data_IF_800814026853
#
_entry.id   IF_800814026853
#
_cell.length_a   1.000
_cell.length_b   1.000
_cell.length_c   1.000
_cell.angle_alpha   90.00
_cell.angle_beta   90.00
_cell.angle_gamma   90.00
#
_symmetry.space_group_name_H-M   'P 1'
#
loop_
_entity.id
_entity.type
_entity.pdbx_description
1 polymer ?
#
# COMPACT_ATOMS: atom_id res chain seq x y z
N UNK A 1 56.60 11.62 29.61
CA UNK A 1 55.64 10.66 28.81
C UNK A 1 54.61 11.22 28.88
N UNK A 2 53.83 11.63 28.11
CA UNK A 2 52.88 12.09 27.17
C UNK A 2 51.44 11.22 27.32
N UNK A 3 50.33 11.41 27.79
CA UNK A 3 49.07 11.48 27.27
C UNK A 3 47.90 11.12 28.44
N UNK A 4 47.56 12.90 28.19
CA UNK A 4 46.49 13.34 28.08
C UNK A 4 45.12 12.81 28.35
N UNK A 5 44.66 13.44 29.20
CA UNK A 5 43.01 13.66 29.53
C UNK A 5 42.61 14.77 28.73
N UNK A 6 41.52 15.07 28.19
CA UNK A 6 40.41 15.46 27.12
C UNK A 6 39.25 15.70 27.72
N UNK A 7 38.96 16.79 28.86
CA UNK A 7 37.81 17.37 28.89
C UNK A 7 37.47 18.24 27.44
N UNK A 8 36.66 17.88 26.83
CA UNK A 8 35.68 19.03 26.36
C UNK A 8 34.19 18.71 26.73
N UNK A 9 33.60 20.20 26.20
CA UNK A 9 32.23 20.58 26.86
C UNK A 9 31.13 20.75 26.08
N UNK A 10 29.76 19.99 26.58
CA UNK A 10 28.79 20.47 26.18
C UNK A 10 28.85 22.41 25.64
N UNK A 11 28.57 22.51 23.81
CA UNK A 11 27.40 23.74 23.95
C UNK A 11 26.20 23.11 23.79
N UNK A 12 25.34 24.10 24.55
CA UNK A 12 23.83 24.20 24.06
C UNK A 12 23.74 25.60 23.20
N UNK A 13 23.16 25.74 21.88
CA UNK A 13 22.92 26.87 21.43
C UNK A 13 21.63 27.16 20.82
N UNK A 14 20.26 27.49 21.24
CA UNK A 14 19.26 27.54 20.63
C UNK A 14 18.97 28.73 19.42
N UNK A 15 17.96 28.62 18.44
CA UNK A 15 17.19 29.29 17.80
C UNK A 15 18.03 30.34 16.46
N UNK A 16 18.09 29.98 15.67
CA UNK A 16 17.65 30.83 14.53
C UNK A 16 18.04 30.31 13.04
N UNK A 17 17.01 29.84 12.47
CA UNK A 17 17.29 29.69 10.99
C UNK A 17 15.37 29.43 10.35
N UNK A 18 14.89 30.85 10.87
CA UNK A 18 13.65 30.86 9.63
C UNK A 18 13.86 31.36 8.59
N UNK A 19 13.75 31.01 7.25
CA UNK A 19 13.71 32.08 6.40
C UNK A 19 15.18 32.62 5.32
N UNK A 20 15.69 31.15 4.69
CA UNK A 20 16.79 31.87 3.52
C UNK A 20 16.86 30.19 2.46
N UNK A 21 16.23 29.57 2.52
CA UNK A 21 15.63 28.29 1.59
C UNK A 21 14.53 28.48 0.45
N UNK A 22 13.56 29.63 1.07
CA UNK A 22 12.17 29.85 0.16
C UNK A 22 12.70 31.32 -1.40
N UNK A 23 13.57 31.86 -1.10
CA UNK A 23 13.31 33.20 -1.82
C UNK A 23 14.50 32.94 -2.83
N UNK A 24 15.41 31.91 -3.11
CA UNK A 24 16.41 31.54 -4.12
C UNK A 24 15.99 30.83 -5.21
N UNK A 25 14.61 30.15 -5.48
CA UNK A 25 14.07 29.34 -6.27
C UNK A 25 13.28 29.90 -7.25
N UNK A 26 13.07 31.58 -6.69
CA UNK A 26 11.93 32.18 -7.93
C UNK A 26 12.61 33.06 -8.78
N UNK A 27 13.87 32.83 -8.60
CA UNK A 27 14.85 33.78 -9.53
C UNK A 27 15.64 33.00 -10.55
N UNK A 28 14.83 32.15 -11.79
CA UNK A 28 15.28 31.76 -13.31
C UNK A 28 14.79 30.74 -13.92
N UNK A 29 13.27 30.52 -14.38
CA UNK A 29 12.99 29.67 -14.81
C UNK A 29 11.42 29.20 -15.17
N UNK A 30 9.98 29.90 -15.77
CA UNK A 30 9.45 29.50 -16.07
C UNK A 30 9.32 28.14 -15.98
N UNK A 31 9.18 27.42 -14.76
CA UNK A 31 8.77 26.24 -14.35
C UNK A 31 7.27 26.26 -15.03
N UNK A 32 7.05 25.35 -16.51
CA UNK A 32 5.54 25.45 -16.56
C UNK A 32 5.02 24.17 -15.77
N UNK A 33 3.83 24.63 -15.10
CA UNK A 33 3.24 23.57 -13.93
C UNK A 33 2.39 23.37 -15.12
N UNK A 34 2.64 21.54 -15.48
CA UNK A 34 1.88 20.98 -15.91
C UNK A 34 0.40 20.68 -15.27
N UNK A 35 -0.61 20.85 -15.84
CA UNK A 35 -1.96 20.65 -15.77
C UNK A 35 -1.86 20.17 -14.64
N UNK A 36 -2.99 19.49 -13.59
CA UNK A 36 -3.06 18.33 -12.55
C UNK A 36 -3.83 17.57 -13.40
N UNK A 37 -3.65 16.28 -13.56
CA UNK A 37 -4.05 14.53 -13.55
C UNK A 37 -4.21 14.49 -15.39
N UNK A 38 -2.87 14.50 -16.08
CA UNK A 38 -2.95 13.84 -17.20
C UNK A 38 -1.69 12.54 -17.39
N UNK A 39 -1.48 11.74 -16.30
CA UNK A 39 -0.79 11.01 -15.84
C UNK A 39 -1.09 9.42 -15.56
N UNK A 40 -2.18 9.65 -14.96
CA UNK A 40 -3.23 8.43 -15.71
C UNK A 40 -4.52 8.59 -15.84
N UNK A 41 -5.04 7.70 -17.28
CA UNK A 41 -6.08 7.90 -18.20
C UNK A 41 -6.65 6.62 -17.37
N UNK A 42 -7.96 6.71 -17.98
CA UNK A 42 -9.21 5.41 -17.42
C UNK A 42 -9.35 5.23 -18.93
N UNK A 43 -9.10 4.34 -19.40
CA UNK A 43 -9.56 3.44 -20.95
C UNK A 43 -10.78 2.49 -20.65
N UNK A 44 -12.17 2.58 -21.59
CA UNK A 44 -12.78 1.74 -21.45
C UNK A 44 -12.08 -0.20 -21.62
N UNK A 45 -12.06 -0.66 -20.88
CA UNK A 45 -11.41 -1.85 -20.46
C UNK A 45 -10.38 -1.81 -21.30
N UNK A 46 -9.03 -1.96 -20.59
CA UNK A 46 -7.76 -1.83 -21.25
C UNK A 46 -7.42 -3.35 -22.25
N UNK A 47 -7.83 -4.33 -21.28
CA UNK A 47 -8.19 -5.87 -22.51
C UNK A 47 -8.57 -6.80 -21.59
N UNK A 48 -8.51 -8.23 -21.59
CA UNK A 48 -8.84 -9.27 -21.12
C UNK A 48 -7.98 -9.61 -21.31
N UNK A 49 -6.62 -10.29 -20.44
CA UNK A 49 -5.97 -11.46 -20.76
C UNK A 49 -6.57 -12.68 -20.07
N UNK A 50 -6.39 -13.86 -20.99
CA UNK A 50 -7.40 -15.44 -20.07
C UNK A 50 -7.11 -16.54 -20.43
N UNK A 51 -6.41 -17.49 -19.92
CA UNK A 51 -6.56 -18.95 -20.02
C UNK A 51 -7.79 -19.03 -19.98
N UNK A 52 -8.97 -19.84 -21.16
CA UNK A 52 -9.95 -20.40 -21.30
C UNK A 52 -10.89 -21.16 -19.99
N UNK A 53 -9.91 -21.19 -19.12
CA UNK A 53 -10.62 -22.05 -18.07
C UNK A 53 -10.43 -20.70 -16.42
N UNK A 54 -10.16 -20.04 -16.68
CA UNK A 54 -9.58 -19.05 -15.87
C UNK A 54 -10.49 -17.35 -15.71
N UNK A 55 -10.46 -16.45 -15.03
CA UNK A 55 -10.86 -15.38 -14.88
C UNK A 55 -10.43 -13.98 -14.82
N UNK A 56 -10.97 -13.23 -16.28
CA UNK A 56 -9.92 -12.54 -17.05
C UNK A 56 -9.48 -11.45 -16.22
N UNK A 57 -8.41 -11.21 -16.20
CA UNK A 57 -7.84 -9.89 -15.56
C UNK A 57 -7.99 -9.06 -16.01
N UNK A 58 -8.46 -7.71 -15.43
CA UNK A 58 -9.16 -6.46 -16.21
C UNK A 58 -8.72 -5.57 -15.20
N UNK A 59 -7.82 -4.82 -15.89
CA UNK A 59 -7.04 -3.17 -15.50
C UNK A 59 -8.01 -2.23 -16.50
N UNK A 60 -7.59 -0.82 -15.84
CA UNK A 60 -8.34 0.14 -16.43
C UNK A 60 -7.48 1.18 -15.67
N UNK A 61 -6.31 1.68 -15.15
CA UNK A 61 -5.06 2.10 -15.06
C UNK A 61 -4.49 2.47 -16.50
N UNK A 62 -4.47 3.62 -17.21
CA UNK A 62 -3.29 3.42 -18.24
C UNK A 62 -1.89 4.67 -18.16
N UNK A 63 -0.98 4.28 -17.00
CA UNK A 63 0.44 4.81 -16.41
C UNK A 63 1.00 6.04 -17.55
N UNK A 64 0.49 6.91 -17.99
CA UNK A 64 1.89 7.72 -18.67
C UNK A 64 3.12 8.43 -18.32
N UNK A 65 3.05 9.08 -16.86
CA UNK A 65 4.36 9.11 -16.30
C UNK A 65 4.16 8.94 -14.87
N UNK A 66 5.06 9.38 -13.97
CA UNK A 66 5.00 9.43 -12.41
C UNK A 66 4.33 9.63 -12.26
N UNK A 67 4.28 7.92 -11.26
CA UNK A 67 3.30 7.77 -10.01
C UNK A 67 2.93 8.81 -9.08
N UNK A 68 3.88 9.65 -8.68
CA UNK A 68 3.77 10.62 -7.97
C UNK A 68 2.41 11.84 -8.51
N UNK A 69 2.49 11.99 -9.90
CA UNK A 69 1.78 13.26 -10.23
C UNK A 69 0.80 12.35 -10.66
N UNK A 70 -0.04 10.92 -10.16
CA UNK A 70 -1.53 11.07 -10.01
C UNK A 70 -1.96 11.40 -8.91
N UNK A 71 -3.52 11.55 -8.40
CA UNK A 71 -4.23 11.94 -7.25
C UNK A 71 -4.53 10.95 -6.67
N UNK A 72 -4.57 10.98 -5.46
CA UNK A 72 -4.66 10.32 -4.66
C UNK A 72 -5.69 8.49 -4.25
N UNK A 73 -6.70 9.11 -5.32
CA UNK A 73 -7.66 7.64 -5.80
C UNK A 73 -7.42 7.31 -7.14
N UNK A 74 -6.06 7.96 -7.86
CA UNK A 74 -5.57 7.02 -9.11
C UNK A 74 -4.45 6.14 -8.77
N UNK A 75 -3.52 6.48 -7.63
CA UNK A 75 -2.85 5.67 -7.53
C UNK A 75 -3.38 4.72 -6.30
N UNK A 76 -4.57 4.46 -5.71
CA UNK A 76 -5.57 4.03 -5.13
C UNK A 76 -5.15 2.62 -6.09
N UNK A 77 -6.16 3.33 -6.96
CA UNK A 77 -6.76 2.11 -8.27
C UNK A 77 -5.54 1.67 -8.55
N UNK A 78 -4.49 2.14 -8.96
CA UNK A 78 -3.42 1.40 -10.09
C UNK A 78 -3.04 0.16 -8.74
N UNK A 79 -2.38 0.63 -7.77
CA UNK A 79 -2.12 -0.39 -6.72
C UNK A 79 -3.04 -1.11 -6.45
N UNK A 80 -3.85 -1.08 -6.25
CA UNK A 80 -4.80 -2.46 -6.39
C UNK A 80 -5.39 -3.72 -7.51
N UNK A 81 -5.00 -2.52 -8.52
CA UNK A 81 -4.85 -3.71 -9.92
C UNK A 81 -3.72 -4.45 -9.85
N UNK A 82 -2.23 -3.61 -9.47
CA UNK A 82 -0.97 -4.21 -9.35
C UNK A 82 -0.76 -5.34 -8.28
N UNK A 83 -1.76 -5.11 -7.03
CA UNK A 83 -1.99 -6.12 -5.96
C UNK A 83 -2.72 -7.59 -6.76
N UNK A 84 -3.38 -7.31 -7.59
CA UNK A 84 -4.60 -8.25 -8.16
C UNK A 84 -3.58 -9.23 -8.86
N UNK A 85 -3.08 -8.17 -10.24
CA UNK A 85 -1.81 -8.87 -11.58
C UNK A 85 -1.06 -9.53 -10.64
N UNK A 86 -0.51 -9.46 -9.14
CA UNK A 86 0.70 -10.10 -8.67
C UNK A 86 0.11 -11.80 -8.20
N UNK A 87 -1.33 -11.94 -8.22
CA UNK A 87 -2.02 -13.28 -8.26
C UNK A 87 -1.79 -14.24 -9.28
N UNK A 88 -1.73 -13.92 -10.35
CA UNK A 88 -1.25 -14.51 -11.69
C UNK A 88 -0.27 -15.33 -12.42
N UNK A 89 -0.12 -15.79 -13.02
CA UNK A 89 1.33 -16.43 -13.57
C UNK A 89 2.16 -14.96 -14.44
N UNK A 90 3.46 -15.49 -14.58
CA UNK A 90 4.17 -14.24 -14.73
C UNK A 90 3.94 -13.99 -16.63
N UNK A 91 3.46 -14.77 -17.24
CA UNK A 91 3.16 -14.40 -18.59
C UNK A 91 1.65 -13.76 -18.73
N UNK A 92 0.90 -13.74 -17.80
CA UNK A 92 -0.41 -13.21 -17.62
C UNK A 92 0.09 -11.73 -17.29
N UNK A 93 0.60 -11.71 -15.93
CA UNK A 93 0.81 -10.73 -15.36
C UNK A 93 1.75 -9.24 -15.90
N UNK A 94 2.95 -10.35 -16.94
CA UNK A 94 3.99 -9.10 -18.14
C UNK A 94 2.67 -8.53 -18.83
N UNK A 95 1.55 -9.34 -19.12
CA UNK A 95 0.80 -8.90 -19.95
C UNK A 95 0.02 -7.62 -19.57
N UNK A 96 -0.65 -7.72 -18.42
CA UNK A 96 -1.42 -7.20 -18.01
C UNK A 96 -0.72 -5.44 -17.37
N UNK A 97 0.08 -6.08 -16.81
CA UNK A 97 1.82 -4.83 -16.30
C UNK A 97 2.01 -4.25 -17.71
N UNK A 98 1.89 -4.64 -19.31
CA UNK A 98 2.14 -3.44 -19.98
C UNK A 98 1.09 -3.29 -20.60
N UNK A 99 0.19 -3.25 -20.27
CA UNK A 99 -1.37 -2.43 -20.72
C UNK A 99 -1.42 -1.50 -19.87
N UNK A 100 -1.25 -1.31 -18.19
CA UNK A 100 -1.45 -0.75 -17.73
C UNK A 100 -0.20 0.19 -17.89
N UNK A 101 1.22 0.37 -18.17
CA UNK A 101 2.41 0.99 -18.06
C UNK A 101 3.34 0.88 -17.82
N UNK A 102 3.84 -0.70 -17.61
CA UNK A 102 4.46 -0.99 -17.01
C UNK A 102 5.72 -2.62 -18.11
N UNK A 103 6.99 -1.88 -18.48
CA UNK A 103 7.20 -2.73 -19.41
C UNK A 103 8.56 -3.43 -18.75
N UNK A 104 8.65 -3.18 -18.01
CA UNK A 104 9.70 -4.70 -17.35
C UNK A 104 9.28 -5.06 -16.00
N UNK A 105 8.74 -6.53 -15.96
CA UNK A 105 8.32 -6.96 -14.96
C UNK A 105 9.21 -8.39 -14.47
N UNK A 106 9.42 -8.58 -13.12
CA UNK A 106 10.18 -9.63 -12.66
C UNK A 106 9.51 -10.32 -11.56
N UNK A 107 9.32 -11.80 -11.87
CA UNK A 107 9.02 -12.66 -10.82
C UNK A 107 9.44 -12.69 -10.04
N UNK A 108 9.23 -13.02 -8.66
CA UNK A 108 10.18 -13.52 -7.54
C UNK A 108 9.51 -14.33 -6.72
N UNK A 109 9.85 -15.52 -6.99
CA UNK A 109 9.04 -16.89 -5.94
C UNK A 109 10.60 -17.86 -4.89
N UNK A 110 10.86 -17.94 -3.57
CA UNK A 110 11.28 -18.41 -3.34
C UNK A 110 10.73 -19.33 -2.08
N UNK A 111 10.15 -20.73 -1.89
CA UNK A 111 9.51 -21.64 -1.01
C UNK A 111 8.25 -21.46 -0.53
N UNK A 112 7.59 -20.86 -1.47
CA UNK A 112 6.19 -20.44 -1.52
C UNK A 112 5.40 -18.80 -1.62
N UNK A 113 6.90 -18.02 -0.95
CA UNK A 113 6.70 -16.58 -0.95
C UNK A 113 6.62 -16.10 -2.27
N UNK A 114 5.96 -15.17 -2.61
CA UNK A 114 5.57 -14.58 -4.55
C UNK A 114 5.66 -13.16 -4.06
N UNK A 115 6.35 -12.11 -5.37
CA UNK A 115 6.12 -11.08 -5.27
C UNK A 115 7.05 -11.16 -6.88
N UNK A 116 5.99 -9.47 -7.53
CA UNK A 116 6.54 -8.81 -8.88
C UNK A 116 7.01 -7.71 -8.32
N UNK A 117 8.01 -7.19 -9.25
CA UNK A 117 8.55 -5.88 -9.62
C UNK A 117 8.25 -5.69 -10.96
N UNK A 118 7.31 -4.65 -10.72
CA UNK A 118 6.72 -3.62 -12.04
C UNK A 118 7.17 -2.43 -12.51
N UNK A 119 8.48 -2.03 -13.41
CA UNK A 119 8.93 -1.00 -13.95
C UNK A 119 8.83 -0.65 -14.87
N UNK A 120 8.84 0.92 -15.00
CA UNK A 120 8.81 1.36 -16.15
C UNK A 120 10.21 2.69 -15.89
N UNK A 121 9.71 3.66 -17.10
CA UNK A 121 11.29 4.16 -17.12
C UNK A 121 11.03 5.41 -15.60
N UNK A 122 9.25 5.78 -15.13
CA UNK A 122 9.60 6.69 -14.02
C UNK A 122 9.64 5.84 -12.83
N UNK A 123 8.86 4.53 -12.49
CA UNK A 123 8.61 4.13 -11.63
C UNK A 123 8.90 2.93 -11.13
N UNK A 124 8.91 2.34 -9.90
CA UNK A 124 9.06 0.48 -9.63
C UNK A 124 8.26 0.50 -8.70
N UNK A 125 7.14 -0.31 -8.77
CA UNK A 125 6.78 -0.85 -7.59
C UNK A 125 6.66 -2.24 -7.60
N UNK A 126 6.84 -2.53 -6.01
CA UNK A 126 6.97 -3.94 -5.59
C UNK A 126 5.56 -4.62 -5.05
N UNK A 127 4.88 -5.30 -5.70
CA UNK A 127 3.86 -5.92 -5.48
C UNK A 127 3.36 -7.90 -5.45
N UNK A 128 3.53 -7.39 -3.71
CA UNK A 128 3.75 -9.08 -3.06
C UNK A 128 2.29 -9.81 -3.12
N UNK A 129 2.12 -11.07 -3.39
CA UNK A 129 1.23 -11.52 -3.77
C UNK A 129 0.85 -12.23 -2.16
N UNK A 130 -0.54 -12.37 -2.05
CA UNK A 130 -0.77 -12.61 -0.82
C UNK A 130 -1.58 -14.49 -1.45
N UNK A 131 -1.60 -15.43 -0.19
CA UNK A 131 -2.09 -16.73 -0.49
C UNK A 131 -3.98 -16.58 -0.58
N UNK A 132 -4.30 -18.16 -1.13
CA UNK A 132 -5.86 -17.96 -1.64
C UNK A 132 -6.51 -18.13 -0.26
N UNK A 133 -7.81 -17.82 -0.11
CA UNK A 133 -8.69 -17.46 0.91
C UNK A 133 -8.79 -19.18 1.81
N UNK A 134 -8.50 -20.00 0.45
CA UNK A 134 -8.31 -21.24 0.99
C UNK A 134 -7.61 -22.19 2.53
N UNK A 135 -6.14 -21.44 1.67
CA UNK A 135 -5.17 -21.54 2.52
C UNK A 135 -4.53 -20.03 3.37
N UNK A 136 -5.60 -19.35 3.53
CA UNK A 136 -5.58 -18.22 4.73
C UNK A 136 -6.23 -19.07 5.81
N UNK A 137 -6.93 -19.76 5.34
CA UNK A 137 -7.74 -20.28 7.05
C UNK A 137 -6.50 -21.53 7.47
N UNK A 138 -5.69 -21.81 6.66
CA UNK A 138 -5.02 -23.15 7.28
C UNK A 138 -3.77 -21.67 7.96
N UNK A 139 -3.46 -20.83 7.24
CA UNK A 139 -2.31 -19.93 7.66
C UNK A 139 -3.10 -19.43 9.26
N UNK A 140 -4.08 -19.32 9.56
CA UNK A 140 -5.32 -18.59 10.34
C UNK A 140 -5.02 -20.12 11.64
N UNK A 141 -5.22 -20.83 11.10
CA UNK A 141 -5.35 -22.61 12.13
C UNK A 141 -4.04 -22.92 12.53
N UNK A 142 -3.03 -22.50 11.60
CA UNK A 142 -1.40 -22.63 12.15
C UNK A 142 -0.95 -21.75 12.23
N UNK A 143 -1.32 -20.76 12.59
CA UNK A 143 -0.88 -19.09 13.24
C UNK A 143 -1.32 -19.46 14.20
N UNK A 144 0.79 -20.17 15.05
CA UNK A 144 0.91 -19.78 16.45
C UNK A 144 1.06 -18.67 16.33
N UNK A 145 0.20 -17.63 16.99
CA UNK A 145 0.69 -16.39 17.01
C UNK A 145 1.59 -15.70 17.80
N UNK A 146 2.80 -16.54 17.87
CA UNK A 146 4.15 -16.17 18.36
C UNK A 146 4.55 -15.10 17.43
N UNK A 147 4.82 -13.84 17.64
CA UNK A 147 5.29 -12.43 17.59
C UNK A 147 7.01 -13.07 17.95
N UNK A 148 7.63 -12.15 16.84
CA UNK A 148 8.88 -12.71 16.68
C UNK A 148 9.66 -11.24 16.33
N UNK A 149 11.28 -11.20 17.34
CA UNK A 149 11.67 -9.81 17.24
C UNK A 149 11.89 -9.36 15.57
N UNK A 150 11.15 -7.95 14.94
CA UNK A 150 11.77 -7.71 13.73
C UNK A 150 13.20 -7.37 13.54
N UNK A 151 14.18 -7.12 12.49
CA UNK A 151 15.37 -6.84 12.09
C UNK A 151 15.34 -5.53 12.85
N UNK A 152 14.36 -5.08 12.49
CA UNK A 152 14.22 -3.29 12.76
C UNK A 152 14.49 -2.57 14.00
N UNK A 153 13.02 -2.63 14.71
CA UNK A 153 12.78 -2.55 15.76
C UNK A 153 11.37 -3.46 16.20
N UNK A 154 11.00 -3.89 17.74
CA UNK A 154 9.67 -4.08 17.80
C UNK A 154 9.34 -5.70 17.29
N UNK A 155 8.35 -6.32 17.22
CA UNK A 155 7.48 -7.38 16.98
C UNK A 155 6.74 -7.78 15.88
N UNK A 156 6.81 -8.44 14.83
CA UNK A 156 6.26 -8.52 13.72
C UNK A 156 5.44 -10.59 13.81
N UNK A 157 4.70 -10.39 13.12
CA UNK A 157 4.54 -11.77 13.02
C UNK A 157 5.36 -12.77 12.32
N UNK A 158 5.46 -13.98 13.05
CA UNK A 158 6.17 -14.96 12.40
C UNK A 158 6.42 -15.45 11.33
N UNK A 159 5.33 -15.69 10.49
CA UNK A 159 4.88 -16.02 9.49
C UNK A 159 5.10 -14.81 8.46
N UNK A 160 4.51 -13.69 8.86
CA UNK A 160 4.54 -12.42 7.76
C UNK A 160 6.39 -12.45 7.39
N UNK A 161 7.23 -13.04 8.39
CA UNK A 161 8.37 -12.29 8.54
C UNK A 161 8.96 -13.10 8.10
N UNK A 162 8.72 -14.70 7.86
CA UNK A 162 9.71 -15.71 7.36
C UNK A 162 9.74 -15.54 5.86
N UNK A 163 8.19 -15.15 5.35
CA UNK A 163 7.98 -15.48 4.05
C UNK A 163 8.86 -13.96 3.43
N UNK A 164 8.90 -13.11 3.85
CA UNK A 164 9.93 -11.76 3.59
C UNK A 164 11.20 -12.28 4.10
N UNK A 165 11.99 -12.84 4.60
CA UNK A 165 13.13 -13.26 5.31
C UNK A 165 13.26 -14.29 3.78
N UNK A 166 13.00 -15.05 3.34
CA UNK A 166 13.06 -15.22 1.63
C UNK A 166 13.01 -15.44 0.48
N UNK A 167 12.38 -13.92 0.73
CA UNK A 167 12.12 -13.19 -0.21
C UNK A 167 12.78 -11.99 -0.69
N UNK A 168 13.59 -11.42 0.48
CA UNK A 168 14.47 -9.88 0.80
C UNK A 168 15.39 -10.30 0.18
N UNK A 169 16.00 -10.45 0.24
CA UNK A 169 17.67 -11.17 -0.57
C UNK A 169 17.91 -10.63 -2.07
N UNK A 170 16.48 -11.24 -2.47
CA UNK A 170 16.48 -11.06 -4.27
C UNK A 170 15.55 -9.64 -4.23
N UNK A 171 14.68 -9.64 -3.85
CA UNK A 171 14.40 -7.97 -3.97
C UNK A 171 15.01 -7.06 -3.33
N UNK A 172 15.90 -6.88 -2.44
CA UNK A 172 17.10 -6.01 -2.07
C UNK A 172 17.99 -5.87 -3.18
N UNK A 173 18.60 -7.35 -4.09
CA UNK A 173 19.65 -7.07 -5.00
C UNK A 173 19.00 -6.37 -6.34
N UNK A 174 17.02 -6.32 -6.37
CA UNK A 174 17.01 -5.89 -7.70
C UNK A 174 16.69 -4.83 -7.10
N UNK A 175 16.54 -3.47 -5.91
CA UNK A 175 16.05 -2.34 -5.45
C UNK A 175 17.56 -1.85 -5.35
N UNK A 176 18.50 -2.62 -4.97
CA UNK A 176 19.99 -2.17 -5.33
C UNK A 176 20.53 -1.27 -6.10
N UNK A 177 20.09 -1.22 -7.98
CA UNK A 177 20.76 -1.30 -8.90
C UNK A 177 19.06 -0.42 -9.42
N UNK A 178 18.41 -0.17 -8.30
CA UNK A 178 17.24 0.54 -9.22
C UNK A 178 17.25 2.18 -8.56
N UNK A 179 16.68 2.91 -9.81
CA UNK A 179 17.18 4.53 -9.64
C UNK A 179 16.07 5.49 -9.52
N UNK A 180 14.79 4.77 -9.95
CA UNK A 180 13.28 4.69 -9.58
C UNK A 180 12.67 4.86 -8.35
N UNK A 181 11.78 6.23 -7.97
CA UNK A 181 10.73 6.32 -6.99
C UNK A 181 10.20 4.42 -6.99
N UNK A 182 10.30 4.20 -5.57
CA UNK A 182 9.63 2.93 -5.07
C UNK A 182 8.58 3.02 -4.34
N UNK A 183 7.51 1.94 -4.91
CA UNK A 183 6.03 1.92 -4.37
C UNK A 183 6.23 0.34 -3.98
N UNK A 184 5.35 0.25 -2.59
CA UNK A 184 4.40 -1.47 -2.14
C UNK A 184 3.31 -1.43 -2.45
N UNK A 185 2.76 -2.53 -2.77
CA UNK A 185 1.52 -2.37 -2.52
C UNK A 185 1.23 -4.20 -2.40
N UNK A 186 0.15 -4.76 -1.64
CA UNK A 186 0.13 -5.84 -1.75
C UNK A 186 -1.65 -6.30 -0.91
N UNK A 187 -2.33 -7.26 -1.27
CA UNK A 187 -3.38 -7.99 -0.75
C UNK A 187 -3.39 -9.07 0.08
N UNK A 188 -4.06 -9.06 1.20
CA UNK A 188 -4.71 -9.98 2.42
C UNK A 188 -2.81 -10.11 2.87
N UNK A 189 -2.40 -11.31 2.90
CA UNK A 189 -1.02 -11.93 3.09
C UNK A 189 -0.25 -10.92 2.64
N UNK A 190 -0.13 -10.50 1.23
CA UNK A 190 0.61 -9.92 0.79
C UNK A 190 0.83 -8.15 0.72
N UNK A 191 -0.55 -7.50 1.51
CA UNK A 191 -0.28 -6.63 2.35
C UNK A 191 0.25 -6.40 3.62
N UNK A 192 0.87 -7.54 4.48
CA UNK A 192 1.71 -7.72 5.53
C UNK A 192 2.84 -7.75 4.96
N UNK A 193 3.32 -8.83 4.18
CA UNK A 193 4.42 -8.98 3.11
C UNK A 193 4.84 -7.39 2.79
N UNK A 194 4.26 -6.40 1.70
CA UNK A 194 4.48 -5.66 1.70
C UNK A 194 4.62 -4.28 2.71
N UNK A 195 4.20 -4.40 3.88
CA UNK A 195 4.45 -3.60 5.14
C UNK A 195 5.68 -3.88 5.26
N UNK A 196 6.23 -5.34 5.48
CA UNK A 196 7.80 -5.75 6.11
C UNK A 196 8.65 -5.38 5.03
N UNK A 197 8.67 -5.50 3.95
CA UNK A 197 9.68 -5.47 2.23
C UNK A 197 9.37 -3.97 2.71
N UNK A 198 8.22 -3.03 2.52
CA UNK A 198 8.47 -1.60 2.67
C UNK A 198 9.69 -0.76 4.04
N UNK A 199 9.05 -1.31 4.99
CA UNK A 199 9.87 -1.03 6.35
C UNK A 199 11.55 -1.64 6.16
N UNK A 200 11.90 -2.91 5.67
CA UNK A 200 13.25 -3.28 5.54
C UNK A 200 13.66 -2.12 4.35
N UNK A 201 12.99 -1.99 3.33
CA UNK A 201 13.63 -0.80 2.45
C UNK A 201 13.96 0.06 2.75
N UNK A 202 12.98 1.15 3.31
CA UNK A 202 13.31 2.47 4.28
C UNK A 202 14.44 2.34 4.97
N UNK A 203 14.78 1.13 5.93
CA UNK A 203 15.73 1.22 6.65
C UNK A 203 17.33 0.42 6.11
N UNK A 204 16.87 0.14 5.03
CA UNK A 204 18.65 -0.63 4.82
C UNK A 204 18.89 1.23 3.92
N UNK A 205 20.65 0.99 3.42
CA UNK A 205 21.27 1.70 3.41
C UNK A 205 21.17 1.82 1.47
N UNK A 206 20.52 1.57 0.95
CA UNK A 206 20.28 1.18 -0.71
C UNK A 206 19.36 2.42 -0.92
N UNK A 207 20.16 2.77 -2.09
CA UNK A 207 19.23 4.50 -2.28
C UNK A 207 17.69 4.30 -2.80
N UNK A 208 17.49 3.35 -3.23
CA UNK A 208 16.05 3.09 -3.20
C UNK A 208 15.17 3.57 -1.82
N UNK A 209 14.76 4.72 -1.61
CA UNK A 209 13.76 4.59 -0.70
C UNK A 209 11.98 4.81 -0.98
N UNK A 210 11.34 3.86 -0.08
CA UNK A 210 10.07 3.69 -0.45
C UNK A 210 9.25 5.17 -0.21
N UNK A 211 8.34 5.43 -1.54
CA UNK A 211 7.79 6.60 -1.53
C UNK A 211 5.76 6.64 -1.03
N UNK A 212 5.36 5.28 -0.71
CA UNK A 212 4.20 5.14 -0.27
C UNK A 212 3.99 3.57 -0.43
N UNK A 213 3.11 3.10 0.78
CA UNK A 213 2.68 1.50 0.97
C UNK A 213 1.02 1.54 0.71
N UNK A 214 0.89 1.02 -0.01
CA UNK A 214 -1.11 0.53 -0.51
C UNK A 214 -1.11 -0.55 -0.25
N UNK A 215 -2.08 -0.89 1.10
CA UNK A 215 -2.51 -2.32 1.12
C UNK A 215 -3.95 -2.64 1.25
N UNK A 216 -4.40 -3.85 0.66
CA UNK A 216 -5.83 -4.25 0.72
C UNK A 216 -6.09 -5.02 1.56
N UNK A 217 -6.94 -5.24 2.37
CA UNK A 217 -7.39 -6.41 3.14
C UNK A 217 -6.48 -6.64 4.14
N UNK A 218 -5.57 -5.86 4.24
CA UNK A 218 -4.25 -6.63 4.89
C UNK A 218 -4.21 -6.56 6.23
N UNK A 219 -3.58 -7.45 7.56
CA UNK A 219 -3.98 -8.18 8.46
C UNK A 219 -3.30 -7.05 9.49
N UNK A 220 -2.98 -7.42 10.72
CA UNK A 220 -2.06 -6.58 11.52
C UNK A 220 -0.48 -7.17 11.47
N UNK A 221 0.46 -6.47 11.23
CA UNK A 221 1.62 -7.12 10.56
C UNK A 221 2.44 -7.43 11.87
N UNK A 222 2.33 -6.22 12.91
CA UNK A 222 3.45 -5.89 14.10
C UNK A 222 2.76 -5.28 15.08
N UNK A 223 3.59 -5.26 16.73
CA UNK A 223 3.31 -4.57 17.74
C UNK A 223 3.25 -3.10 17.58
N UNK A 224 3.26 -2.36 18.63
CA UNK A 224 3.09 -0.55 18.28
C UNK A 224 4.63 -0.05 18.12
N UNK A 225 5.82 -1.06 18.97
CA UNK A 225 6.71 -0.72 18.44
C UNK A 225 7.12 -0.68 17.18
N UNK A 226 6.94 -1.75 16.17
CA UNK A 226 6.96 -2.15 14.86
C UNK A 226 6.64 -0.93 14.08
N UNK A 227 5.12 -0.66 14.43
CA UNK A 227 4.32 -0.01 13.60
C UNK A 227 5.02 1.57 13.76
N UNK A 228 5.32 1.95 14.49
CA UNK A 228 6.05 3.49 14.75
C UNK A 228 7.39 3.74 14.42
N UNK A 229 7.59 2.64 13.94
CA UNK A 229 9.10 2.63 13.87
C UNK A 229 9.69 3.39 12.32
N UNK A 230 9.05 3.32 11.60
CA UNK A 230 9.28 4.10 9.80
C UNK A 230 7.69 4.82 9.74
N UNK A 231 8.30 5.90 9.35
CA UNK A 231 7.28 7.29 9.11
C UNK A 231 7.45 7.00 6.98
N UNK A 232 6.37 6.28 7.03
CA UNK A 232 5.97 6.10 5.31
C UNK A 232 4.50 6.36 5.32
N UNK A 233 4.41 6.89 4.12
CA UNK A 233 2.84 7.09 3.62
C UNK A 233 2.35 5.80 3.52
N UNK A 234 1.54 5.17 4.70
CA UNK A 234 0.60 3.59 4.64
C UNK A 234 -0.46 4.00 4.20
N UNK A 235 -1.40 3.55 3.33
CA UNK A 235 -2.73 3.78 2.90
C UNK A 235 -3.13 1.94 3.07
N UNK A 236 -3.67 1.97 3.91
CA UNK A 236 -4.61 0.83 4.27
C UNK A 236 -6.45 0.65 3.72
N UNK A 237 -6.66 0.01 2.93
CA UNK A 237 -7.89 0.04 2.72
C UNK A 237 -8.67 -1.61 3.03
N UNK A 238 -9.90 -0.81 3.87
CA UNK A 238 -10.40 -2.14 4.93
C UNK A 238 -12.08 -2.04 4.46
N UNK A 239 -12.68 -3.06 3.42
CA UNK A 239 -13.68 -3.24 3.02
C UNK A 239 -14.55 -3.98 3.78
N UNK A 240 -15.62 -2.77 4.83
CA UNK A 240 -16.71 -3.36 5.24
C UNK A 240 -16.78 -4.68 6.67
N UNK A 241 -16.81 -5.75 5.91
CA UNK A 241 -16.77 -7.07 6.74
C UNK A 241 -15.90 -7.73 6.55
N UNK A 242 -14.89 -7.60 6.08
CA UNK A 242 -13.58 -8.12 5.70
C UNK A 242 -12.97 -8.70 7.18
N UNK A 243 -12.91 -9.92 7.42
CA UNK A 243 -12.20 -10.60 8.93
C UNK A 243 -10.84 -10.49 8.70
N UNK A 244 -10.11 -10.51 7.81
CA UNK A 244 -8.24 -10.98 7.81
C UNK A 244 -7.87 -9.20 8.05
N UNK A 245 -8.31 -7.91 7.77
CA UNK A 245 -8.20 -6.43 8.32
C UNK A 245 -8.12 -7.24 10.36
N UNK A 246 -9.08 -7.51 10.44
CA UNK A 246 -9.17 -8.02 11.82
C UNK A 246 -8.42 -9.03 12.79
N UNK A 247 -7.51 -9.91 11.98
CA UNK A 247 -6.51 -11.02 12.90
C UNK A 247 -5.18 -10.30 12.35
N UNK A 248 -4.02 -11.09 13.15
CA UNK A 248 -4.02 -11.00 14.60
C UNK A 248 -5.12 -10.07 15.53
N UNK A 249 -5.65 -10.36 16.14
CA UNK A 249 -6.52 -9.89 17.44
C UNK A 249 -5.35 -8.70 18.48
N UNK A 250 -5.98 -7.43 18.20
CA UNK A 250 -5.44 -6.75 19.28
C UNK A 250 -5.00 -6.79 20.44
N UNK A 251 -5.74 -7.58 21.30
CA UNK A 251 -5.47 -7.93 22.79
C UNK A 251 -4.42 -9.19 23.12
N UNK A 252 -3.96 -9.57 21.56
CA UNK A 252 -2.61 -9.89 21.81
C UNK A 252 -1.49 -9.18 21.19
N UNK A 253 -1.26 -7.76 21.38
CA UNK A 253 -0.47 -6.80 21.24
C UNK A 253 -0.25 -6.30 19.92
N UNK A 254 -0.84 -6.99 18.96
CA UNK A 254 -1.07 -6.48 17.23
C UNK A 254 -1.40 -5.20 17.27
N UNK A 255 -1.02 -4.16 16.31
CA UNK A 255 -1.77 -3.13 15.90
C UNK A 255 -1.17 -2.74 14.54
N UNK A 256 -2.23 -2.20 13.45
CA UNK A 256 -2.47 -1.31 12.29
C UNK A 256 -1.11 -0.42 12.22
N UNK A 257 -0.49 -0.56 11.34
CA UNK A 257 0.41 0.98 10.77
C UNK A 257 -0.80 0.93 9.32
N UNK A 258 -0.41 2.46 9.31
CA UNK A 258 -0.88 3.48 8.40
C UNK A 258 -1.88 3.59 8.97
N UNK A 259 -2.76 4.95 7.83
CA UNK A 259 -4.04 5.77 7.51
C UNK A 259 -5.18 4.21 7.10
N UNK A 260 -6.31 4.37 7.36
CA UNK A 260 -7.33 3.40 7.50
C UNK A 260 -7.86 4.61 6.63
N UNK A 261 -8.19 3.60 5.26
CA UNK A 261 -9.41 4.40 3.82
C UNK A 261 -10.45 2.87 3.66
N UNK A 262 -11.39 3.60 4.46
CA UNK A 262 -12.74 2.88 4.64
C UNK A 262 -13.64 2.87 3.73
N UNK A 263 -13.96 1.20 3.11
CA UNK A 263 -15.32 1.21 1.80
C UNK A 263 -16.38 0.67 2.63
N UNK A 264 -17.44 1.50 2.95
CA UNK A 264 -18.70 1.13 3.58
C UNK A 264 -19.45 0.24 2.91
N UNK A 265 -20.15 -0.89 3.52
CA UNK A 265 -21.28 -1.51 2.31
C UNK A 265 -21.77 -1.15 1.60
N UNK A 266 -22.57 -0.08 1.04
CA UNK A 266 -22.82 0.77 0.05
C UNK A 266 -21.57 0.59 -1.17
N UNK A 267 -20.63 0.18 -0.99
CA UNK A 267 -19.16 0.24 -2.05
C UNK A 267 -18.94 1.95 -2.14
N UNK A 268 -19.08 2.50 -0.96
CA UNK A 268 -18.33 4.07 -0.93
C UNK A 268 -17.40 4.17 0.18
N UNK A 269 -15.83 5.34 -0.59
CA UNK A 269 -15.16 5.67 0.47
C UNK A 269 -15.30 6.87 1.01
N UNK A 270 -14.85 6.30 2.68
CA UNK A 270 -14.47 7.64 3.37
C UNK A 270 -14.37 7.37 4.95
N UNK A 271 -14.21 8.26 5.40
CA UNK A 271 -13.99 7.91 6.69
C UNK A 271 -15.23 7.86 7.74
N UNK A 272 -15.59 6.54 8.75
CA UNK A 272 -16.22 6.48 9.95
C UNK A 272 -16.44 6.86 11.09
N UNK A 273 -16.99 7.40 11.81
CA UNK A 273 -16.27 7.55 13.51
C UNK A 273 -16.64 5.69 13.50
N UNK A 274 -15.79 4.95 14.65
CA UNK A 274 -15.68 4.44 15.44
C UNK A 274 -17.22 3.56 15.53
N UNK A 275 -18.25 4.50 16.51
CA UNK A 275 -19.41 3.99 16.34
C UNK A 275 -20.33 3.51 14.78
N UNK A 276 -20.32 4.48 14.13
CA UNK A 276 -20.89 4.39 12.76
C UNK A 276 -20.13 3.10 11.99
N UNK A 277 -19.03 3.05 11.86
CA UNK A 277 -18.41 1.44 11.55
C UNK A 277 -18.83 0.07 12.53
N UNK A 278 -19.03 0.23 13.80
CA UNK A 278 -19.96 -0.93 14.45
C UNK A 278 -21.25 -1.05 13.94
N UNK A 279 -21.76 -0.42 13.36
CA UNK A 279 -23.11 -0.07 13.03
C UNK A 279 -23.36 -0.77 11.50
N UNK A 280 -22.72 -0.22 10.71
CA UNK A 280 -21.95 0.02 9.15
C UNK A 280 -21.80 -1.66 8.89
N UNK A 281 -21.24 -2.18 9.73
CA UNK A 281 -20.67 -3.71 10.03
C UNK A 281 -21.64 -4.46 10.61
N UNK A 282 -22.45 -4.56 11.49
CA UNK A 282 -23.55 -5.00 12.36
C UNK A 282 -24.99 -5.49 11.01
N UNK A 283 -24.95 -3.97 10.10
CA UNK A 283 -26.22 -4.00 9.16
C UNK A 283 -25.64 -4.64 8.42
N UNK A 284 -24.39 -4.93 7.50
CA UNK A 284 -23.65 -5.34 6.65
C UNK A 284 -23.70 -7.04 6.65
N UNK A 285 -23.83 -7.52 8.31
CA UNK A 285 -23.90 -8.96 8.52
C UNK A 285 -25.11 -9.36 8.53
N UNK A 286 -26.33 -8.27 8.95
CA UNK A 286 -27.57 -8.97 8.86
C UNK A 286 -28.49 -8.99 7.28
N UNK A 287 -27.62 -7.97 6.43
CA UNK A 287 -27.78 -7.92 4.74
C UNK A 287 -27.95 -9.05 4.41
N UNK A 288 -26.19 -9.42 4.64
CA UNK A 288 -25.57 -11.18 4.34
C UNK A 288 -26.62 -12.24 5.16
N UNK A 289 -26.80 -12.19 5.77
CA UNK A 289 -27.49 -13.08 6.71
C UNK A 289 -29.25 -13.41 5.70
N UNK A 290 -29.64 -11.91 5.70
CA UNK A 290 -30.66 -12.25 4.48
C UNK A 290 -30.86 -12.46 3.14
N UNK A 291 -29.42 -12.78 2.48
CA UNK A 291 -28.89 -13.37 1.39
C UNK A 291 -28.26 -14.13 1.42
N UNK A 292 -28.50 -15.38 2.29
CA UNK A 292 -28.18 -16.81 2.68
C UNK A 292 -26.43 -16.81 2.08
N UNK A 293 -25.49 -15.52 1.78
CA UNK A 293 -24.18 -15.21 1.35
C UNK A 293 -23.63 -15.08 3.17
N UNK A 294 -23.77 -16.01 3.82
CA UNK A 294 -22.74 -15.78 5.06
C UNK A 294 -21.66 -16.65 4.86
N UNK A 295 -20.22 -15.68 4.50
CA UNK A 295 -18.83 -15.76 4.98
C UNK A 295 -18.19 -14.60 4.95
N UNK A 296 -17.81 -14.44 5.82
CA UNK A 296 -17.22 -13.71 6.12
C UNK A 296 -15.68 -13.32 4.93
N UNK A 297 -15.59 -14.22 4.58
CA UNK A 297 -14.51 -13.87 3.48
C UNK A 297 -15.11 -13.77 1.75
N UNK A 298 -16.40 -13.05 1.85
CA UNK A 298 -17.06 -12.82 0.46
C UNK A 298 -16.32 -11.16 0.87
N UNK A 299 -16.21 -10.30 1.14
CA UNK A 299 -15.39 -9.38 0.89
C UNK A 299 -14.05 -8.81 0.83
N UNK A 300 -13.39 -10.19 0.95
CA UNK A 300 -12.24 -10.01 0.84
C UNK A 300 -11.35 -10.19 -0.56
N UNK A 301 -12.26 -10.36 -1.59
CA UNK A 301 -11.84 -10.96 -2.62
C UNK A 301 -11.62 -9.38 -3.55
N UNK A 302 -10.50 -8.81 -3.82
CA UNK A 302 -9.98 -7.86 -4.53
C UNK A 302 -10.72 -6.91 -5.50
N UNK A 303 -11.56 -7.98 -5.97
CA UNK A 303 -12.69 -7.26 -7.11
C UNK A 303 -13.64 -6.02 -6.14
N UNK A 304 -14.22 -6.72 -4.90
CA UNK A 304 -14.52 -5.85 -3.67
C UNK A 304 -13.77 -4.61 -3.68
N UNK A 305 -12.94 -4.45 -3.94
CA UNK A 305 -11.85 -3.19 -3.25
C UNK A 305 -11.87 -2.21 -4.72
N UNK A 306 -11.77 -2.79 -5.37
CA UNK A 306 -11.25 -2.41 -6.87
C UNK A 306 -12.45 -1.73 -7.44
N UNK A 307 -13.63 -2.22 -7.27
CA UNK A 307 -14.90 -1.67 -7.92
C UNK A 307 -15.23 -0.07 -7.11
N UNK A 308 -15.59 -0.28 -6.19
CA UNK A 308 -15.41 0.90 -5.09
C UNK A 308 -14.29 2.27 -5.35
N UNK A 309 -13.57 1.94 -5.46
CA UNK A 309 -12.02 3.10 -5.91
C UNK A 309 -12.44 3.22 -7.69
N UNK A 310 -12.32 2.17 -8.84
CA UNK A 310 -12.98 2.51 -9.90
C UNK A 310 -13.92 3.77 -9.86
N UNK A 311 -15.15 3.65 -9.03
CA UNK A 311 -15.77 4.06 -9.32
C UNK A 311 -15.89 5.31 -8.59
N UNK A 312 -15.30 5.69 -7.44
CA UNK A 312 -14.53 6.68 -7.05
C UNK A 312 -13.58 7.57 -7.92
N UNK A 313 -12.24 7.40 -8.68
CA UNK A 313 -11.93 8.09 -9.32
C UNK A 313 -12.78 8.47 -10.70
N UNK A 314 -13.84 7.94 -10.93
CA UNK A 314 -14.81 8.07 -11.98
C UNK A 314 -15.20 9.60 -11.93
N UNK A 315 -15.98 9.48 -10.30
CA UNK A 315 -17.06 10.45 -9.88
C UNK A 315 -16.04 12.11 -9.63
N UNK A 316 -14.33 11.65 -8.89
CA UNK A 316 -13.84 12.33 -9.19
C UNK A 316 -12.98 13.21 -10.56
N UNK A 317 -12.67 12.19 -12.16
CA UNK A 317 -12.62 12.66 -12.85
C UNK A 317 -13.47 13.53 -13.24
N UNK A 318 -14.71 12.92 -13.58
CA UNK A 318 -16.25 14.26 -13.67
C UNK A 318 -16.07 15.72 -13.16
N UNK A 319 -15.12 15.22 -11.28
CA UNK A 319 -15.45 16.64 -10.56
C UNK A 319 -14.44 17.64 -10.98
N UNK A 320 -13.61 16.70 -11.40
CA UNK A 320 -11.96 17.63 -11.83
C UNK A 320 -12.76 18.20 -13.31
N UNK A 321 -12.92 17.66 -13.92
CA UNK A 321 -13.69 18.01 -15.54
C UNK A 321 -14.88 19.20 -15.45
N UNK A 322 -15.25 19.67 -14.26
CA UNK A 322 -15.93 20.50 -13.73
C UNK A 322 -15.41 21.89 -12.99
N UNK A 323 -13.88 21.70 -13.08
CA UNK A 323 -13.37 22.64 -12.03
C UNK A 323 -12.57 22.34 -10.62
N UNK A 324 -13.35 21.44 -10.25
CA UNK A 324 -13.40 20.91 -8.82
C UNK A 324 -12.32 20.58 -8.86
N UNK A 325 -11.59 20.27 -6.96
CA UNK A 325 -10.27 20.19 -6.75
C UNK A 325 -9.97 18.66 -6.97
N UNK A 326 -8.88 17.60 -7.11
CA UNK A 326 -8.69 16.29 -6.21
C UNK A 326 -8.98 16.17 -5.20
N UNK A 327 -9.72 14.67 -4.87
CA UNK A 327 -10.03 14.54 -3.75
C UNK A 327 -8.64 14.08 -2.95
N UNK A 328 -8.30 14.96 -1.67
CA UNK A 328 -7.16 14.55 -0.80
C UNK A 328 -7.50 13.25 0.16
N UNK A 329 -6.02 12.83 0.62
CA UNK A 329 -6.21 11.77 1.72
C UNK A 329 -6.76 11.84 2.99
N UNK A 330 -6.36 13.23 3.12
CA UNK A 330 -7.03 13.62 4.59
C UNK A 330 -8.93 13.38 4.00
N UNK A 331 -9.83 13.36 3.21
CA UNK A 331 -10.81 14.23 3.33
C UNK A 331 -11.18 12.52 3.07
N UNK A 332 -10.36 11.59 2.90
CA UNK A 332 -11.26 9.91 2.80
C UNK A 332 -10.76 9.39 4.21
N UNK A 333 -10.07 9.49 4.99
CA UNK A 333 -8.69 9.17 6.31
C UNK A 333 -9.54 9.77 7.29
N UNK A 334 -10.01 10.91 7.46
CA UNK A 334 -10.74 11.71 9.23
C UNK A 334 -9.20 12.22 9.34
N UNK A 335 -8.10 12.57 8.93
CA UNK A 335 -6.74 12.62 10.02
C UNK A 335 -6.65 14.31 9.46
N UNK A 336 -6.91 14.87 10.52
CA UNK A 336 -6.67 16.74 10.26
C UNK A 336 -5.36 16.56 9.91
N UNK A 337 -4.96 17.69 8.70
CA UNK A 337 -3.91 17.62 8.28
C UNK A 337 -1.99 17.85 9.44
N UNK A 338 -3.12 18.58 10.68
CA UNK A 338 -2.44 19.60 11.69
C UNK A 338 -1.74 18.07 12.54
N UNK A 339 -2.34 16.96 13.01
CA UNK A 339 -2.09 16.00 14.03
C UNK A 339 -0.19 15.44 13.52
N UNK A 340 0.15 15.39 12.61
CA UNK A 340 1.81 15.07 12.48
C UNK A 340 2.51 16.45 13.42
N UNK A 341 2.23 17.15 14.15
CA UNK A 341 3.53 17.73 14.85
C UNK A 341 2.97 17.89 16.43
N UNK A 342 2.88 16.79 16.71
CA UNK A 342 2.77 16.75 18.80
C UNK A 342 3.15 15.60 19.44
#
# INVERSE_FOLDING_TARGET
>A
MHLAEIRTPIPLCQRVWHNEVADLLIRNGVIQMSKPSDALELKPIAGVVQDPNEVPVVVHSDVKGAIEDMTFLQKSLLFAELAMVAYNDEREATVAAAMVGFSDVTFFDHDGSQAYRFRNDHDCVIACRGTEPNEWNDIRADANAASVLAETAGKVHRGFKTEVDDLWPMLETALVGNEQPVWFCGHSLGGAMATICAGRCYLSHIKSVPRGLFTYGSPRVGDKRYINYVELPHYRYVNNNDIVTRVPPAWMGYRHCGTEVYINRNGRIGHLGMIRKRRDRWHGFLRGLKRFRVDHFSDHPLHNYIDPILEAVRKEQDAMGRGESAVDASDLTGQDPKTEAS
#
